data_IF_714161018565
#
_entry.id   IF_714161018565
#
_cell.length_a   1.000
_cell.length_b   1.000
_cell.length_c   1.000
_cell.angle_alpha   90.00
_cell.angle_beta   90.00
_cell.angle_gamma   90.00
#
_symmetry.space_group_name_H-M   'P 1'
#
loop_
_entity.id
_entity.type
_entity.pdbx_description
1 polymer ?
#
# COMPACT_ATOMS: atom_id res chain seq x y z
N UNK A 1 2.34 -8.77 -43.25
CA UNK A 1 2.34 -8.33 -41.64
C UNK A 1 2.26 -9.14 -40.51
N UNK A 2 3.42 -9.56 -39.43
CA UNK A 2 3.35 -9.55 -38.58
C UNK A 2 2.96 -9.69 -37.35
N UNK A 3 2.02 -10.66 -37.29
CA UNK A 3 1.25 -10.48 -35.50
C UNK A 3 1.75 -10.82 -34.60
N UNK A 4 1.59 -10.08 -33.74
CA UNK A 4 1.59 -10.76 -32.12
C UNK A 4 3.48 -9.68 -31.86
N UNK A 5 3.73 -8.55 -31.75
CA UNK A 5 4.62 -7.88 -30.60
C UNK A 5 4.22 -7.04 -30.12
N UNK A 6 3.11 -7.42 -29.86
CA UNK A 6 2.67 -6.39 -28.34
C UNK A 6 2.32 -7.44 -27.24
N UNK A 7 3.43 -7.07 -25.94
CA UNK A 7 3.07 -8.03 -25.00
C UNK A 7 1.59 -8.10 -24.35
N UNK A 8 0.90 -8.89 -23.99
CA UNK A 8 -0.29 -9.08 -23.05
C UNK A 8 -0.17 -7.70 -21.75
N UNK A 9 -1.27 -6.62 -21.84
CA UNK A 9 -0.79 -5.68 -20.69
C UNK A 9 -1.15 -6.93 -19.18
N UNK A 10 -0.29 -6.17 -18.44
CA UNK A 10 0.08 -6.79 -17.29
C UNK A 10 -0.84 -6.79 -16.67
N UNK A 11 -0.96 -8.23 -16.24
CA UNK A 11 -2.19 -8.08 -15.19
C UNK A 11 -2.15 -7.42 -13.63
N UNK A 12 -3.42 -7.97 -13.47
CA UNK A 12 -3.54 -7.35 -12.01
C UNK A 12 -2.75 -7.86 -10.91
N UNK A 13 -2.63 -9.38 -11.08
CA UNK A 13 -2.18 -10.18 -10.22
C UNK A 13 -0.40 -10.32 -10.35
N UNK A 14 0.31 -9.83 -11.64
CA UNK A 14 1.78 -9.52 -11.77
C UNK A 14 2.16 -8.07 -11.16
N UNK A 15 1.13 -7.26 -11.44
CA UNK A 15 1.35 -5.87 -10.71
C UNK A 15 1.37 -5.99 -9.46
N UNK A 16 0.66 -6.63 -8.59
CA UNK A 16 0.55 -7.02 -7.33
C UNK A 16 1.58 -8.07 -6.54
N UNK A 17 2.07 -8.68 -7.35
CA UNK A 17 3.01 -9.20 -7.08
C UNK A 17 4.44 -8.64 -6.83
N UNK A 18 4.46 -7.65 -8.26
CA UNK A 18 5.65 -6.89 -8.18
C UNK A 18 6.04 -5.97 -6.83
N UNK A 19 4.65 -5.80 -6.23
CA UNK A 19 4.83 -4.71 -5.24
C UNK A 19 4.34 -4.81 -3.81
N UNK A 20 3.92 -6.06 -3.68
CA UNK A 20 3.97 -6.80 -2.34
C UNK A 20 5.43 -6.54 -1.44
N UNK A 21 6.43 -6.76 -1.42
CA UNK A 21 7.34 -6.25 -0.74
C UNK A 21 7.28 -5.17 -0.06
N UNK A 22 6.75 -3.48 -1.07
CA UNK A 22 6.40 -2.52 -0.61
C UNK A 22 5.04 -2.42 0.50
N UNK A 23 4.59 -3.57 0.67
CA UNK A 23 3.26 -2.85 1.97
C UNK A 23 4.31 -3.88 2.89
N UNK A 24 5.03 -4.72 2.81
CA UNK A 24 5.85 -6.09 3.77
C UNK A 24 7.09 -4.30 4.52
N UNK A 25 7.32 -3.86 3.24
CA UNK A 25 8.39 -2.53 3.77
C UNK A 25 8.16 -1.29 4.23
N UNK A 26 6.91 -1.05 3.90
CA UNK A 26 6.35 0.23 4.69
C UNK A 26 5.38 -0.48 6.12
N UNK A 27 5.02 -1.56 6.29
CA UNK A 27 4.71 -1.62 7.41
C UNK A 27 5.08 -2.28 8.56
N UNK A 28 6.48 -2.28 8.03
CA UNK A 28 7.90 -2.54 8.99
C UNK A 28 8.40 -1.45 9.76
N UNK A 29 8.41 -0.56 9.00
CA UNK A 29 8.93 1.03 9.32
C UNK A 29 8.08 1.09 10.17
N UNK A 30 6.42 1.17 10.22
CA UNK A 30 5.27 1.89 11.03
C UNK A 30 5.37 0.91 12.23
N UNK A 31 5.31 -0.23 12.34
CA UNK A 31 5.53 -0.86 13.46
C UNK A 31 6.37 -1.01 13.82
N UNK A 32 7.96 -0.62 13.98
CA UNK A 32 8.63 -0.01 15.16
C UNK A 32 9.00 0.92 15.26
N UNK A 33 7.68 2.09 15.47
CA UNK A 33 7.31 3.13 16.40
C UNK A 33 5.66 2.78 16.98
N UNK A 34 5.73 1.57 16.98
CA UNK A 34 4.35 0.94 17.73
C UNK A 34 4.48 -0.06 18.92
N UNK A 35 4.24 -0.19 19.54
CA UNK A 35 4.09 -0.72 21.05
C UNK A 35 3.90 -2.08 20.72
N UNK A 36 4.94 -3.33 21.53
CA UNK A 36 4.51 -4.51 20.72
C UNK A 36 2.95 -5.41 20.68
N UNK A 37 2.21 -4.54 21.64
CA UNK A 37 1.32 -5.11 21.52
C UNK A 37 0.01 -4.72 19.80
N UNK A 38 0.71 -4.13 19.05
CA UNK A 38 0.05 -4.09 17.58
C UNK A 38 0.78 -5.39 17.05
N UNK A 39 -0.33 -5.64 16.34
CA UNK A 39 0.17 -7.27 15.19
C UNK A 39 0.90 -6.55 14.00
N UNK A 40 1.85 -7.04 13.36
CA UNK A 40 2.31 -7.03 12.40
C UNK A 40 1.56 -7.46 11.46
N UNK A 41 1.07 -8.80 11.30
CA UNK A 41 0.07 -9.45 10.25
C UNK A 41 -1.29 -8.07 10.40
N UNK A 42 -1.58 -7.09 11.06
CA UNK A 42 -2.83 -6.22 10.84
C UNK A 42 -2.12 -5.20 9.48
N UNK A 43 -0.90 -4.87 9.92
CA UNK A 43 -0.67 -3.74 9.35
C UNK A 43 -0.33 -4.11 7.78
N UNK A 44 0.11 -5.39 7.65
CA UNK A 44 0.63 -6.05 6.36
C UNK A 44 -1.02 -6.35 5.72
N UNK A 45 -2.22 -6.48 6.33
CA UNK A 45 -3.28 -7.28 5.51
C UNK A 45 -3.87 -5.20 4.95
N UNK A 46 -3.69 -4.67 6.11
CA UNK A 46 -4.32 -2.59 5.82
C UNK A 46 -3.54 -2.46 5.07
N UNK A 47 -2.16 -2.55 4.93
CA UNK A 47 -1.50 -2.12 3.62
C UNK A 47 -1.70 -2.63 2.65
N UNK A 48 -1.92 -3.89 2.41
CA UNK A 48 -2.32 -4.78 1.37
C UNK A 48 -3.73 -3.78 0.52
N UNK A 49 -4.84 -3.68 1.57
CA UNK A 49 -6.21 -2.99 1.37
C UNK A 49 -5.97 -2.04 0.39
N UNK A 50 -4.96 -1.11 0.95
CA UNK A 50 -4.26 0.32 0.34
C UNK A 50 -3.93 0.26 -0.94
N UNK A 51 -2.62 -1.14 -1.15
CA UNK A 51 -2.29 -1.37 -2.40
C UNK A 51 -3.41 -1.91 -3.35
N UNK A 52 -4.41 -2.89 -2.74
CA UNK A 52 -4.98 -2.98 -4.21
C UNK A 52 -6.09 -2.04 -4.14
N UNK A 53 -6.23 -0.37 -3.70
CA UNK A 53 -6.98 0.65 -4.11
C UNK A 53 -6.45 0.88 -4.93
N UNK A 54 -4.78 1.47 -4.60
CA UNK A 54 -3.93 1.97 -5.24
C UNK A 54 -3.78 1.15 -7.19
N UNK A 55 -3.49 0.08 -7.23
CA UNK A 55 -3.93 -0.41 -8.36
C UNK A 55 -4.76 -0.03 -9.40
N UNK A 56 -6.31 -0.35 -8.36
CA UNK A 56 -7.35 0.01 -9.07
C UNK A 56 -7.65 1.42 -9.51
N UNK A 57 -6.81 2.21 -9.45
CA UNK A 57 -7.08 3.80 -9.94
C UNK A 57 -5.62 4.48 -10.01
N UNK A 58 -5.07 3.67 -10.60
CA UNK A 58 -3.81 3.83 -10.98
C UNK A 58 -3.38 3.30 -12.36
N UNK A 59 -4.19 3.33 -12.84
CA UNK A 59 -4.00 2.98 -14.73
C UNK A 59 -3.13 3.75 -15.46
N UNK A 60 -3.07 4.70 -15.30
CA UNK A 60 -2.58 6.34 -16.00
C UNK A 60 -1.27 6.39 -15.63
N UNK A 61 -1.00 6.14 -14.75
CA UNK A 61 0.28 6.71 -14.12
C UNK A 61 2.11 6.03 -14.61
N UNK A 62 3.13 6.55 -14.43
CA UNK A 62 4.33 5.79 -14.65
C UNK A 62 5.15 5.08 -13.70
N UNK A 63 5.65 4.24 -13.79
CA UNK A 63 6.09 3.56 -12.63
C UNK A 63 6.66 4.12 -11.34
N UNK A 64 7.16 5.03 -11.80
CA UNK A 64 7.25 5.85 -10.27
C UNK A 64 6.46 6.37 -9.86
N UNK A 65 5.51 6.89 -10.43
CA UNK A 65 4.89 7.57 -10.23
C UNK A 65 3.79 6.54 -9.21
N UNK A 66 3.34 5.76 -9.75
CA UNK A 66 2.59 4.62 -9.35
C UNK A 66 3.17 4.01 -8.06
N UNK A 67 4.67 3.65 -7.53
CA UNK A 67 5.11 3.50 -6.77
C UNK A 67 4.84 4.71 -5.03
N UNK A 68 4.87 5.80 -5.76
CA UNK A 68 5.01 7.21 -4.60
C UNK A 68 3.32 6.91 -4.59
N UNK A 69 2.48 6.98 -5.14
CA UNK A 69 0.93 6.85 -4.53
C UNK A 69 0.33 5.90 -3.94
N UNK A 70 1.30 4.70 -4.51
CA UNK A 70 0.70 3.15 -3.80
C UNK A 70 1.62 3.51 -2.54
N UNK A 71 2.67 3.82 -2.25
CA UNK A 71 3.16 4.32 -0.75
C UNK A 71 2.51 4.86 -0.31
N UNK A 72 1.52 6.03 -0.90
CA UNK A 72 0.73 6.87 -0.32
C UNK A 72 -0.45 5.96 0.50
N UNK A 73 -0.89 5.25 -0.15
CA UNK A 73 -2.67 4.59 -0.21
C UNK A 73 -2.11 3.50 0.63
N UNK A 74 -1.01 2.88 1.10
CA UNK A 74 -0.41 1.89 2.06
C UNK A 74 -0.22 2.22 3.23
N UNK A 75 0.16 3.46 3.24
CA UNK A 75 0.65 4.23 4.47
C UNK A 75 -0.98 4.45 5.13
N UNK A 76 -1.45 5.69 4.21
CA UNK A 76 -3.35 6.02 4.70
C UNK A 76 -4.35 4.51 5.16
N UNK A 77 -4.33 3.27 4.43
CA UNK A 77 -5.32 2.35 4.80
C UNK A 77 -4.41 1.80 6.39
N UNK A 78 -2.92 1.70 6.41
CA UNK A 78 -2.59 1.05 8.00
C UNK A 78 -3.06 2.16 8.91
N UNK A 79 -2.50 3.59 8.68
CA UNK A 79 -3.08 4.60 9.63
C UNK A 79 -4.74 4.34 9.94
N UNK A 80 -5.16 4.18 8.97
CA UNK A 80 -7.01 4.09 9.18
C UNK A 80 -7.66 2.67 9.74
N UNK A 81 -6.58 1.72 9.58
CA UNK A 81 -6.56 0.57 10.75
C UNK A 81 -6.11 0.90 12.39
N UNK A 82 -5.12 1.46 12.36
CA UNK A 82 -4.25 1.93 13.36
C UNK A 82 -5.27 2.85 14.67
N UNK A 83 -6.14 3.82 13.11
CA UNK A 83 -7.42 4.63 14.40
C UNK A 83 -8.12 3.69 15.12
N UNK A 84 -8.61 2.30 14.12
CA UNK A 84 -9.64 1.71 14.95
C UNK A 84 -9.43 1.17 15.94
N UNK A 85 -8.12 0.68 16.07
CA UNK A 85 -7.33 0.16 17.14
C UNK A 85 -7.85 1.55 18.39
N UNK A 86 -7.44 2.41 18.32
CA UNK A 86 -7.56 3.73 19.47
C UNK A 86 -5.84 3.89 19.52
N UNK A 87 -5.10 3.53 18.76
CA UNK A 87 -3.81 2.99 18.87
C UNK A 87 -3.00 5.05 18.68
N UNK A 88 -3.81 5.73 17.92
CA UNK A 88 -3.35 7.03 17.08
C UNK A 88 -3.62 7.56 18.27
N UNK A 89 -2.95 8.78 19.00
CA UNK A 89 -3.31 9.94 19.90
C UNK A 89 -3.89 10.41 19.10
N UNK A 90 -5.00 11.08 19.73
CA UNK A 90 -6.34 11.77 18.89
C UNK A 90 -5.60 13.03 18.44
N UNK A 91 -4.66 13.42 19.10
CA UNK A 91 -3.65 15.23 18.54
C UNK A 91 -2.93 14.64 16.87
N UNK A 92 -2.58 13.50 16.68
CA UNK A 92 -1.78 13.24 15.24
C UNK A 92 -2.64 13.17 13.98
N UNK A 93 -4.21 13.50 14.45
CA UNK A 93 -5.48 13.97 13.41
C UNK A 93 -5.48 14.63 12.33
N UNK A 94 -4.67 16.15 12.79
CA UNK A 94 -4.68 17.36 11.93
C UNK A 94 -3.38 17.73 12.00
N UNK A 95 -3.05 18.11 10.60
CA UNK A 95 -2.40 19.02 10.32
C UNK A 95 -2.31 18.41 9.02
N UNK A 96 -4.19 19.59 8.40
CA UNK A 96 -4.54 20.20 7.27
C UNK A 96 -2.91 21.03 6.54
#
# INVERSE_FOLDING_TARGET
MKPGLYPAPETREERLSKHLPMVRRIAGQMAAQLPASVDFSDLEQAGMIGLWDALDRGEMQSPAQFATYAAIRIRGAIYDELRKLDWLPRRSRAKE
#
